data_IF_005076969198
#
_entry.id   IF_005076969198
#
_cell.length_a   1.000
_cell.length_b   1.000
_cell.length_c   1.000
_cell.angle_alpha   90.00
_cell.angle_beta   90.00
_cell.angle_gamma   90.00
#
_symmetry.space_group_name_H-M   'P 1'
#
loop_
_entity.id
_entity.type
_entity.pdbx_description
1 polymer ?
#
# COMPACT_ATOMS: atom_id res chain seq x y z
N UNK A 1 -1.57 -4.68 -8.25
CA UNK A 1 -2.23 -3.40 -7.89
C UNK A 1 -1.28 -2.35 -7.50
N UNK A 2 0.01 -2.20 -6.93
CA UNK A 2 0.65 -1.13 -6.90
C UNK A 2 1.36 -0.47 -8.28
N UNK A 3 1.80 -1.59 -9.19
CA UNK A 3 1.70 -0.98 -10.52
C UNK A 3 0.75 0.00 -11.30
N UNK A 4 -0.49 -0.73 -11.13
CA UNK A 4 -1.64 0.19 -11.31
C UNK A 4 -1.91 1.70 -11.48
N UNK A 5 -1.94 1.62 -9.88
CA UNK A 5 -1.47 3.19 -9.36
C UNK A 5 -0.05 3.78 -9.72
N UNK A 6 0.75 3.26 -9.60
CA UNK A 6 2.00 4.40 -10.50
C UNK A 6 2.36 4.02 -11.42
N UNK A 7 1.21 3.77 -12.04
CA UNK A 7 1.05 4.15 -13.55
C UNK A 7 2.28 3.53 -14.14
N UNK A 8 2.36 1.80 -14.08
CA UNK A 8 3.54 1.45 -14.35
C UNK A 8 4.96 0.98 -13.52
N UNK A 9 5.33 1.79 -12.81
CA UNK A 9 6.34 2.11 -12.47
C UNK A 9 6.44 0.64 -11.58
N UNK A 10 8.02 0.23 -11.45
CA UNK A 10 8.66 -0.97 -11.39
C UNK A 10 8.43 -0.80 -9.86
N UNK A 11 8.13 -1.98 -8.71
CA UNK A 11 8.12 -1.86 -7.57
C UNK A 11 9.31 -2.04 -6.91
N UNK A 12 9.95 -1.45 -6.03
CA UNK A 12 11.73 -1.27 -5.26
C UNK A 12 12.29 -0.72 -6.60
N UNK A 13 12.13 -0.11 -7.28
CA UNK A 13 12.71 0.14 -8.19
C UNK A 13 14.54 1.10 -8.12
N UNK A 14 14.33 1.15 -7.06
CA UNK A 14 15.88 1.74 -6.14
C UNK A 14 16.37 0.71 -5.69
N UNK A 15 16.28 -0.28 -5.40
CA UNK A 15 16.82 -1.54 -4.55
C UNK A 15 17.17 -2.66 -5.45
N UNK A 16 18.21 -3.25 -5.03
CA UNK A 16 18.54 -4.42 -5.40
C UNK A 16 17.54 -5.49 -5.26
N UNK A 17 17.80 -6.72 -5.36
CA UNK A 17 16.98 -8.37 -5.57
C UNK A 17 17.06 -8.37 -3.67
N UNK A 18 18.24 -7.90 -3.35
CA UNK A 18 18.93 -8.12 -2.21
C UNK A 18 18.65 -7.47 -0.87
N UNK A 19 18.21 -5.95 -1.18
CA UNK A 19 17.93 -5.09 -0.65
C UNK A 19 15.98 -5.21 0.11
N UNK A 20 15.59 -5.05 -1.37
CA UNK A 20 14.46 -5.68 -1.51
C UNK A 20 13.57 -6.70 -1.13
N UNK A 21 14.49 -7.44 -0.72
CA UNK A 21 14.11 -9.20 -0.24
C UNK A 21 14.50 -8.57 1.34
N UNK A 22 15.04 -7.72 1.73
CA UNK A 22 15.52 -7.90 3.36
C UNK A 22 14.62 -6.73 3.91
N UNK A 23 13.86 -5.89 3.36
CA UNK A 23 12.69 -4.80 3.39
C UNK A 23 11.20 -5.68 3.31
N UNK A 24 11.34 -6.82 2.34
CA UNK A 24 10.12 -7.75 3.03
C UNK A 24 10.30 -8.12 4.10
N UNK A 25 11.58 -8.85 4.25
CA UNK A 25 11.45 -10.19 5.79
C UNK A 25 11.38 -8.89 6.80
N UNK A 26 11.55 -7.89 6.79
CA UNK A 26 11.48 -6.89 7.89
C UNK A 26 9.92 -6.22 8.10
N UNK A 27 8.96 -6.73 7.17
CA UNK A 27 7.96 -6.59 7.47
C UNK A 27 7.52 -5.05 7.23
N UNK A 28 8.60 -4.11 6.42
CA UNK A 28 8.55 -2.88 5.34
C UNK A 28 8.26 -3.62 4.25
N UNK A 29 7.08 -2.23 3.84
CA UNK A 29 6.16 -2.21 2.25
C UNK A 29 6.14 -1.56 1.84
N UNK A 30 5.82 -1.02 0.51
CA UNK A 30 6.25 0.11 -0.28
C UNK A 30 4.71 0.96 0.16
N UNK A 31 5.14 1.93 0.57
CA UNK A 31 4.26 3.42 0.37
C UNK A 31 3.07 3.67 -0.31
N UNK A 32 1.98 4.27 -0.15
CA UNK A 32 0.93 4.30 -1.64
C UNK A 32 1.43 4.85 -2.61
N UNK A 33 1.42 4.58 -3.71
CA UNK A 33 1.98 5.55 -5.01
C UNK A 33 0.78 7.00 -5.06
N UNK A 34 1.33 7.97 -5.03
CA UNK A 34 0.61 8.90 -5.59
C UNK A 34 -1.28 8.77 -6.54
N UNK A 35 -1.98 9.43 -5.56
CA UNK A 35 -3.46 9.15 -6.22
C UNK A 35 -3.66 7.80 -5.60
N UNK A 36 -3.39 7.15 -5.19
CA UNK A 36 -3.95 6.14 -4.66
C UNK A 36 -4.91 6.29 -3.10
N UNK A 37 -6.17 5.72 -3.86
CA UNK A 37 -7.61 5.37 -2.43
C UNK A 37 -7.00 4.81 -1.36
N UNK A 38 -7.42 5.23 -0.03
CA UNK A 38 -7.00 4.74 1.11
C UNK A 38 -7.72 3.08 1.13
N UNK A 39 -8.60 2.36 1.17
CA UNK A 39 -9.14 1.72 0.61
C UNK A 39 -8.18 0.48 -0.30
N UNK A 40 -7.64 1.16 -1.11
CA UNK A 40 -6.85 0.31 -2.38
C UNK A 40 -5.39 0.00 -1.68
N UNK A 41 -5.29 1.18 -1.30
CA UNK A 41 -3.78 0.74 -0.22
C UNK A 41 -4.03 -0.19 0.75
N UNK A 42 -5.11 -0.22 1.77
CA UNK A 42 -5.24 -1.16 2.84
C UNK A 42 -5.83 -2.17 2.04
N UNK A 43 -6.26 -2.91 0.73
CA UNK A 43 -6.37 -3.96 0.41
C UNK A 43 -4.74 -4.40 0.01
N UNK A 44 -4.18 -3.28 -0.46
CA UNK A 44 -2.86 -4.05 -0.63
C UNK A 44 -2.06 -4.74 0.17
N UNK A 45 -1.84 -3.54 1.47
CA UNK A 45 -1.17 -4.04 2.50
C UNK A 45 -2.08 -5.29 3.21
N UNK A 46 -2.83 -5.83 2.98
CA UNK A 46 -3.96 -7.18 3.84
C UNK A 46 -3.47 -8.01 2.55
N UNK A 47 -2.80 -8.12 1.29
CA UNK A 47 -2.50 -8.69 0.33
C UNK A 47 -1.27 -9.21 0.89
N UNK A 48 -0.34 -8.11 1.01
CA UNK A 48 1.00 -7.92 1.55
C UNK A 48 1.48 -8.42 2.92
N UNK A 49 0.24 -9.06 3.79
CA UNK A 49 0.38 -9.61 5.00
C UNK A 49 1.98 -10.65 5.18
N UNK A 50 2.64 -10.15 6.04
CA UNK A 50 4.00 -10.71 6.42
C UNK A 50 3.42 -12.62 6.86
N UNK A 51 2.21 -13.14 7.96
CA UNK A 51 2.25 -14.53 7.60
C UNK A 51 1.27 -14.44 6.40
N UNK A 52 1.83 -15.89 6.03
CA UNK A 52 0.87 -15.85 4.75
C UNK A 52 -0.42 -16.72 4.80
N UNK A 53 -0.40 -17.10 5.93
CA UNK A 53 -1.87 -17.69 6.07
C UNK A 53 -3.40 -16.88 6.23
N UNK A 54 -2.59 -15.69 6.81
CA UNK A 54 -3.85 -14.43 6.48
C UNK A 54 -3.43 -13.46 5.51
N UNK A 55 -2.91 -14.32 4.91
CA UNK A 55 -3.38 -13.13 3.20
C UNK A 55 -4.46 -13.60 3.12
N UNK A 56 -5.59 -12.27 2.31
CA UNK A 56 -7.08 -13.36 1.87
C UNK A 56 -6.64 -13.61 0.63
N UNK A 57 -7.76 -14.77 0.37
CA UNK A 57 -7.46 -15.36 -0.95
C UNK A 57 -8.16 -14.48 -1.93
N UNK A 58 -7.98 -15.06 -3.25
CA UNK A 58 -8.90 -14.17 -4.46
C UNK A 58 -10.27 -14.09 -4.36
N UNK A 59 -10.79 -14.69 -3.67
CA UNK A 59 -12.85 -14.99 -3.26
C UNK A 59 -13.08 -13.49 -2.24
N UNK A 60 -11.84 -13.61 -1.22
CA UNK A 60 -12.18 -12.58 -0.71
C UNK A 60 -11.91 -10.81 -1.13
N UNK A 61 -10.58 -11.20 -1.70
CA UNK A 61 -10.26 -9.79 -2.51
C UNK A 61 -11.71 -9.48 -3.63
N UNK A 62 -11.96 -10.44 -4.36
CA UNK A 62 -12.99 -9.97 -5.57
C UNK A 62 -14.64 -9.30 -4.16
N UNK A 63 -14.86 -10.04 -3.46
CA UNK A 63 -15.63 -9.45 -2.63
C UNK A 63 -15.53 -7.87 -2.06
N UNK A 64 -14.19 -8.06 -1.85
CA UNK A 64 -14.06 -6.56 -1.19
C UNK A 64 -13.68 -5.60 -2.20
N UNK A 65 -13.98 -5.99 -3.60
CA UNK A 65 -13.76 -5.00 -4.53
C UNK A 65 -14.83 -4.66 -5.44
N UNK A 66 -15.40 -5.51 -4.95
CA UNK A 66 -16.81 -5.58 -5.49
C UNK A 66 -18.01 -4.92 -4.36
N UNK A 67 -17.33 -4.90 -3.09
CA UNK A 67 -18.82 -4.42 -2.56
C UNK A 67 -19.15 -2.98 -2.75
N UNK A 68 -20.24 -2.78 -2.78
CA UNK A 68 -20.73 -1.13 -3.07
C UNK A 68 -20.01 -0.03 -2.03
N UNK A 69 -18.72 0.40 -2.41
CA UNK A 69 -18.18 1.33 -2.09
C UNK A 69 -18.20 2.72 -2.88
N UNK A 70 -19.00 4.06 -2.44
CA UNK A 70 -18.62 5.13 -3.09
C UNK A 70 -17.15 5.66 -2.82
N UNK A 71 -16.58 5.17 -2.06
CA UNK A 71 -15.25 5.85 -1.74
C UNK A 71 -13.92 4.86 -2.48
N UNK A 72 -13.89 3.76 -2.84
CA UNK A 72 -13.26 2.66 -2.85
C UNK A 72 -12.33 3.87 -4.25
N UNK A 73 -12.69 4.25 -4.97
CA UNK A 73 -11.66 5.26 -5.86
C UNK A 73 -11.38 6.13 -5.29
N UNK A 74 -11.73 6.99 -4.49
CA UNK A 74 -11.67 8.32 -3.96
C UNK A 74 -10.92 8.85 -2.76
N UNK A 75 -10.22 9.65 -3.24
CA UNK A 75 -9.00 10.18 -2.14
C UNK A 75 -10.20 11.07 -1.21
N UNK A 76 -10.17 11.43 -0.56
CA UNK A 76 -10.74 11.97 0.68
C UNK A 76 -9.79 13.76 0.80
N UNK A 77 -10.64 14.77 -0.01
CA UNK A 77 -10.50 16.27 -0.01
C UNK A 77 -9.59 16.73 1.08
N UNK A 78 -9.33 16.12 2.32
CA UNK A 78 -8.43 16.23 2.99
C UNK A 78 -7.52 15.68 3.32
N UNK A 79 -7.30 14.90 3.06
CA UNK A 79 -5.71 13.95 2.27
C UNK A 79 -5.08 14.81 1.19
N UNK A 80 -6.04 15.46 0.35
CA UNK A 80 -5.16 15.91 -0.78
C UNK A 80 -4.87 17.44 -0.55
N UNK A 81 -5.79 18.30 0.70
CA UNK A 81 -4.92 19.29 1.26
C UNK A 81 -3.59 19.10 2.11
N UNK A 82 -3.34 17.95 2.64
CA UNK A 82 -2.45 18.12 3.60
C UNK A 82 -1.54 17.46 2.64
N UNK A 83 -1.30 16.87 1.83
CA UNK A 83 -0.27 15.79 0.66
C UNK A 83 -0.66 16.46 -0.90
N UNK A 84 -0.43 17.88 -1.56
CA UNK A 84 -0.97 18.17 -2.21
C UNK A 84 -0.24 17.27 -3.81
N UNK A 85 0.76 16.97 -3.12
CA UNK A 85 1.38 15.89 -4.52
C UNK A 85 1.19 14.60 -4.47
N UNK A 86 0.93 14.02 -3.35
CA UNK A 86 0.50 12.67 -2.97
C UNK A 86 -0.68 12.11 -3.69
N UNK A 87 -1.55 13.19 -3.63
CA UNK A 87 -2.91 13.05 -4.32
C UNK A 87 -3.42 13.34 -5.47
N UNK A 88 -1.93 13.53 -6.55
CA UNK A 88 -2.19 13.52 -7.85
C UNK A 88 -1.90 12.08 -8.43
N UNK A 89 -2.67 11.48 -9.18
CA UNK A 89 -2.12 10.46 -9.84
C UNK A 89 -0.97 10.29 -11.02
N UNK A 90 -0.07 9.80 -10.55
CA UNK A 90 1.47 10.05 -11.66
C UNK A 90 2.44 10.86 -10.63
N UNK A 91 2.03 11.28 -9.77
CA UNK A 91 3.35 12.21 -8.89
C UNK A 91 4.24 11.37 -8.46
N UNK A 92 5.82 11.81 -7.82
CA UNK A 92 6.39 11.15 -7.45
C UNK A 92 6.58 10.32 -6.36
N UNK A 93 7.17 8.98 -6.36
CA UNK A 93 6.50 8.04 -5.46
C UNK A 93 6.97 8.52 -4.16
N UNK A 94 8.07 9.04 -3.96
CA UNK A 94 8.16 9.77 -2.50
C UNK A 94 7.33 10.58 -1.82
N UNK A 95 6.24 11.24 -2.92
CA UNK A 95 5.37 11.76 -1.79
C UNK A 95 4.41 10.91 -0.84
N UNK A 96 4.42 9.54 -1.39
CA UNK A 96 3.48 9.06 -0.92
C UNK A 96 3.75 8.01 0.62
N UNK A 97 5.38 8.68 1.12
CA UNK A 97 5.39 8.40 2.23
C UNK A 97 5.10 8.90 3.25
N UNK A 98 4.50 10.19 3.53
CA UNK A 98 3.83 10.14 4.50
C UNK A 98 2.30 10.46 4.64
N UNK A 99 1.81 9.43 3.40
CA UNK A 99 0.35 9.24 3.39
C UNK A 99 -0.18 7.93 4.13
N UNK A 100 -1.49 8.03 4.74
CA UNK A 100 -1.34 6.78 5.73
C UNK A 100 -0.65 6.07 6.45
N UNK A 101 0.18 6.65 7.67
CA UNK A 101 1.09 6.51 8.05
C UNK A 101 0.12 4.87 8.73
N UNK A 102 -0.50 5.10 9.66
CA UNK A 102 -1.10 4.22 10.83
C UNK A 102 -1.63 2.84 9.48
N UNK A 103 -1.09 2.65 8.48
CA UNK A 103 -2.18 1.62 7.54
C UNK A 103 -0.27 1.08 6.87
N UNK A 104 0.58 1.81 7.01
CA UNK A 104 1.77 2.13 6.01
C UNK A 104 2.87 1.01 7.85
N UNK A 105 2.10 1.41 8.76
CA UNK A 105 3.13 0.89 10.09
C UNK A 105 2.14 -0.38 10.75
N UNK A 106 0.82 -0.82 10.31
CA UNK A 106 0.24 -1.40 10.53
C UNK A 106 1.17 -3.20 11.11
N UNK A 107 2.52 -3.64 11.03
CA UNK A 107 2.81 -4.71 10.59
C UNK A 107 4.31 -4.81 11.15
N UNK A 108 4.23 -3.43 12.11
CA UNK A 108 5.74 -2.82 12.66
C UNK A 108 5.98 -3.71 13.91
N UNK A 109 4.34 -3.88 14.72
CA UNK A 109 4.45 -4.73 15.95
C UNK A 109 5.00 -6.01 15.97
N UNK A 110 4.48 -6.56 14.87
CA UNK A 110 4.74 -8.64 14.79
C UNK A 110 6.32 -8.96 14.69
N UNK A 111 7.34 -7.76 14.57
CA UNK A 111 8.40 -8.09 14.63
C UNK A 111 8.86 -8.98 16.01
N UNK A 112 8.06 -8.58 16.94
CA UNK A 112 8.94 -9.50 18.63
C UNK A 112 7.88 -10.78 18.56
N UNK A 113 7.25 -11.17 17.69
CA UNK A 113 6.28 -12.92 18.10
C UNK A 113 6.82 -14.23 17.02
N UNK A 114 8.04 -13.40 16.18
CA UNK A 114 8.93 -14.51 15.41
C UNK A 114 10.42 -14.82 15.88
N UNK A 115 10.18 -15.05 17.01
CA UNK A 115 11.57 -15.92 17.70
C UNK A 115 10.69 -16.89 18.73
#
# INVERSE_FOLDING_TARGET
MYEIWSIGRKPYESDSNISAMEKICSSERLPPPPGCPEAIYSLMISCWHPVASERPNFHKIMVSLLQPNKNILTIPESALSSHPQAGSLGGTLKAGENMYPEIQNCYSDTIDTAL
#
